data_IF_543074476082
#
_entry.id   IF_543074476082
#
_cell.length_a   1.000
_cell.length_b   1.000
_cell.length_c   1.000
_cell.angle_alpha   90.00
_cell.angle_beta   90.00
_cell.angle_gamma   90.00
#
_symmetry.space_group_name_H-M   'P 1'
#
loop_
_entity.id
_entity.type
_entity.pdbx_description
1 polymer ?
#
# COMPACT_ATOMS: atom_id res chain seq x y z
N UNK A 1 4.74 15.69 -3.05
CA UNK A 1 4.89 14.67 -2.54
C UNK A 1 4.83 15.08 -1.17
N UNK A 2 4.21 13.92 -0.46
CA UNK A 2 4.13 13.78 1.19
C UNK A 2 5.13 13.42 1.44
N UNK A 3 5.69 13.34 3.17
CA UNK A 3 6.86 13.25 3.63
C UNK A 3 6.51 11.52 3.73
N UNK A 4 7.63 10.49 3.72
CA UNK A 4 7.59 9.26 4.23
C UNK A 4 6.54 9.06 5.56
N UNK A 5 6.49 9.98 6.32
CA UNK A 5 5.48 9.56 7.39
C UNK A 5 3.59 10.04 6.81
N UNK A 6 3.88 10.77 5.60
CA UNK A 6 2.50 11.04 5.37
C UNK A 6 2.02 10.05 4.48
N UNK A 7 3.13 8.96 3.36
CA UNK A 7 2.86 7.75 2.62
C UNK A 7 2.33 6.85 3.47
N UNK A 8 3.44 6.69 4.85
CA UNK A 8 2.91 5.31 5.61
C UNK A 8 1.47 5.52 6.58
N UNK A 9 1.07 6.87 6.60
CA UNK A 9 -0.21 7.01 6.57
C UNK A 9 -1.21 6.78 5.92
N UNK A 10 -0.93 7.27 4.95
CA UNK A 10 -2.18 6.91 4.07
C UNK A 10 -1.95 5.43 3.33
N UNK A 11 -0.81 4.63 3.29
CA UNK A 11 -1.04 3.31 3.52
C UNK A 11 -1.92 2.82 4.40
N UNK A 12 -1.62 3.16 5.40
CA UNK A 12 -2.26 3.00 6.72
C UNK A 12 -3.66 2.72 6.36
N UNK A 13 -3.91 3.97 6.14
CA UNK A 13 -5.86 4.50 6.02
C UNK A 13 -6.18 3.49 4.50
N UNK A 14 -5.38 3.37 3.60
CA UNK A 14 -6.23 2.51 2.31
C UNK A 14 -6.27 1.23 2.95
N UNK A 15 -5.66 0.55 3.89
CA UNK A 15 -5.39 -0.74 4.29
C UNK A 15 -6.74 -1.00 5.55
N UNK A 16 -7.25 -0.20 5.96
CA UNK A 16 -8.13 0.12 7.12
C UNK A 16 -8.79 -0.79 6.62
N UNK A 17 -9.91 -1.11 5.37
CA UNK A 17 -10.80 -1.59 4.96
C UNK A 17 -10.82 -3.16 5.42
N UNK A 18 -9.64 -3.68 5.25
CA UNK A 18 -8.86 -4.77 5.67
C UNK A 18 -9.90 -5.37 6.85
N UNK A 19 -10.03 -4.93 7.82
CA UNK A 19 -10.55 -4.95 9.17
C UNK A 19 -12.02 -5.57 9.54
N UNK A 20 -12.85 -5.01 7.83
CA UNK A 20 -14.15 -5.65 7.42
C UNK A 20 -14.30 -6.69 6.87
N UNK A 21 -13.38 -7.40 6.10
CA UNK A 21 -13.05 -8.51 5.64
C UNK A 21 -12.33 -9.94 6.39
N UNK A 22 -11.27 -9.54 6.96
CA UNK A 22 -10.46 -10.44 7.70
C UNK A 22 -10.65 -9.93 8.96
N UNK A 23 -9.79 -11.22 10.11
CA UNK A 23 -9.42 -10.89 11.37
C UNK A 23 -8.23 -10.09 11.84
N UNK A 24 -8.28 -10.23 13.14
CA UNK A 24 -6.89 -9.06 13.00
C UNK A 24 -5.81 -9.65 12.60
N UNK A 25 -5.42 -10.90 12.60
CA UNK A 25 -3.98 -11.71 12.42
C UNK A 25 -4.39 -11.49 10.63
N UNK A 26 -5.20 -11.07 10.08
CA UNK A 26 -5.05 -11.35 8.65
C UNK A 26 -4.85 -9.72 8.30
N UNK A 27 -5.99 -8.67 8.69
CA UNK A 27 -6.00 -7.51 8.51
C UNK A 27 -4.45 -6.72 8.81
N UNK A 28 -3.85 -7.02 9.95
CA UNK A 28 -2.37 -6.67 10.09
C UNK A 28 -1.57 -7.27 9.43
N UNK A 29 -1.74 -8.38 8.83
CA UNK A 29 -0.40 -9.13 7.48
C UNK A 29 -1.01 -8.64 6.29
N UNK A 30 -1.88 -7.70 5.63
CA UNK A 30 -2.50 -6.89 4.75
C UNK A 30 -2.03 -5.98 5.16
N UNK A 31 -2.10 -5.20 6.45
CA UNK A 31 -1.37 -3.77 6.26
C UNK A 31 0.15 -3.96 6.80
N UNK A 32 0.78 -5.09 6.53
CA UNK A 32 2.27 -5.24 6.52
C UNK A 32 2.74 -5.23 4.77
N UNK A 33 1.78 -5.78 4.00
CA UNK A 33 1.88 -5.67 2.66
C UNK A 33 1.77 -4.46 2.10
N UNK A 34 0.61 -3.94 2.51
CA UNK A 34 0.78 -2.37 2.54
C UNK A 34 1.44 -1.63 2.51
N UNK A 35 2.25 -1.81 3.85
CA UNK A 35 3.62 -0.97 4.09
C UNK A 35 4.75 -1.41 3.28
N UNK A 36 5.14 -2.47 3.04
CA UNK A 36 5.92 -2.46 2.42
C UNK A 36 6.54 -1.73 1.06
N UNK A 37 5.32 -1.85 0.08
CA UNK A 37 4.61 -0.68 -1.21
C UNK A 37 4.67 0.58 -1.05
N UNK A 38 4.27 1.04 0.52
CA UNK A 38 3.84 2.63 0.30
C UNK A 38 5.23 3.32 -0.28
N UNK A 39 6.27 2.89 -0.05
CA UNK A 39 7.75 3.24 -0.72
C UNK A 39 8.29 3.27 -2.05
N UNK A 40 7.30 2.15 -2.74
CA UNK A 40 7.98 1.70 -4.23
C UNK A 40 7.64 2.03 -5.08
N UNK A 41 7.12 3.61 -5.18
CA UNK A 41 7.64 4.56 -6.17
C UNK A 41 8.63 5.39 -6.29
N UNK A 42 8.78 5.70 -5.00
CA UNK A 42 10.02 6.78 -4.80
C UNK A 42 11.17 5.95 -4.61
N UNK A 43 11.16 4.65 -5.63
CA UNK A 43 12.59 4.03 -6.03
C UNK A 43 13.52 4.78 -6.82
N UNK A 44 12.70 5.70 -7.91
CA UNK A 44 12.97 6.67 -8.86
C UNK A 44 13.95 7.32 -8.41
N UNK A 45 13.99 7.98 -6.81
CA UNK A 45 15.26 8.53 -6.28
C UNK A 45 16.59 8.33 -6.00
N UNK A 46 16.25 7.01 -5.99
CA UNK A 46 17.81 5.74 -5.89
C UNK A 46 18.42 5.79 -7.15
N UNK A 47 17.39 5.64 -7.96
CA UNK A 47 17.32 5.00 -9.60
C UNK A 47 18.05 6.36 -10.32
N UNK A 48 17.80 7.29 -9.76
CA UNK A 48 18.09 8.48 -10.54
C UNK A 48 19.82 9.09 -10.20
N UNK A 49 20.40 8.37 -9.28
CA UNK A 49 21.69 8.62 -8.85
C UNK A 49 22.90 7.73 -9.86
N UNK A 50 21.71 6.38 -10.12
CA UNK A 50 22.71 5.12 -11.13
C UNK A 50 22.30 5.80 -12.47
N UNK A 51 21.29 6.53 -13.06
CA UNK A 51 20.59 6.50 -14.13
C UNK A 51 20.30 8.05 -14.43
N UNK A 52 20.97 9.26 -14.64
CA UNK A 52 20.17 10.55 -14.81
C UNK A 52 19.02 10.65 -15.89
N UNK A 53 18.56 9.37 -16.67
CA UNK A 53 17.05 9.64 -17.35
C UNK A 53 16.45 9.51 -16.54
N UNK A 54 15.96 8.64 -15.31
CA UNK A 54 14.86 8.43 -14.07
C UNK A 54 14.81 9.77 -13.92
N UNK A 55 13.48 10.04 -14.19
CA UNK A 55 12.78 11.48 -13.29
C UNK A 55 12.04 10.84 -11.95
N UNK A 56 11.85 12.09 -11.11
CA UNK A 56 10.96 11.58 -10.28
C UNK A 56 9.63 12.34 -10.69
N UNK A 57 8.70 11.20 -9.98
CA UNK A 57 7.37 11.34 -10.52
C UNK A 57 7.24 10.68 -12.38
N UNK A 58 7.63 10.41 -12.57
CA UNK A 58 8.37 9.01 -13.71
C UNK A 58 7.38 7.93 -14.00
N UNK A 59 7.83 7.09 -14.27
CA UNK A 59 7.21 5.66 -14.79
C UNK A 59 7.15 4.89 -13.76
N UNK A 60 7.66 5.44 -12.42
CA UNK A 60 7.57 4.62 -11.30
C UNK A 60 6.23 5.20 -10.41
N UNK A 61 5.95 5.85 -10.69
CA UNK A 61 4.64 7.11 -9.89
C UNK A 61 3.30 6.68 -11.25
N UNK A 62 3.43 5.22 -11.97
CA UNK A 62 2.51 4.98 -12.38
C UNK A 62 1.54 4.16 -11.89
N UNK A 63 0.11 3.63 -12.28
CA UNK A 63 -0.86 2.75 -11.88
C UNK A 63 -0.09 1.55 -12.29
N UNK A 64 0.17 1.57 -13.71
CA UNK A 64 0.73 0.33 -14.79
C UNK A 64 2.75 0.03 -14.17
N UNK A 65 2.77 0.92 -13.41
CA UNK A 65 4.33 0.46 -12.97
C UNK A 65 4.04 -0.20 -12.04
N UNK A 66 3.27 0.09 -10.50
CA UNK A 66 2.30 -0.24 -9.51
C UNK A 66 1.91 -1.68 -9.54
N UNK A 67 1.21 -1.76 -10.89
CA UNK A 67 0.30 -2.98 -11.07
C UNK A 67 0.95 -3.83 -10.99
N UNK A 68 2.26 -3.95 -12.06
CA UNK A 68 3.24 -5.09 -12.49
C UNK A 68 4.07 -5.25 -11.68
N UNK A 69 4.49 -4.45 -10.54
CA UNK A 69 5.58 -4.63 -9.27
C UNK A 69 4.70 -5.51 -8.32
N UNK A 70 3.40 -4.52 -8.29
CA UNK A 70 2.79 -5.76 -7.06
C UNK A 70 2.16 -7.00 -7.54
N UNK A 71 1.99 -7.47 -8.83
CA UNK A 71 1.72 -8.83 -9.35
C UNK A 71 3.12 -9.63 -9.49
N UNK A 72 4.42 -9.21 -9.56
CA UNK A 72 5.54 -9.93 -9.25
C UNK A 72 5.98 -9.78 -8.14
N UNK A 73 5.83 -9.23 -7.07
CA UNK A 73 6.11 -8.58 -5.58
C UNK A 73 4.86 -9.81 -5.01
N UNK A 74 4.16 -9.96 -5.29
CA UNK A 74 2.57 -11.02 -5.03
C UNK A 74 3.32 -12.62 -5.14
N UNK A 75 3.53 -12.46 -6.44
CA UNK A 75 4.20 -13.81 -6.96
C UNK A 75 5.15 -14.47 -6.23
N UNK A 76 6.23 -13.92 -5.92
CA UNK A 76 7.26 -13.74 -5.19
C UNK A 76 7.04 -14.03 -3.56
N UNK A 77 6.02 -13.27 -2.73
CA UNK A 77 5.59 -13.53 -1.69
C UNK A 77 4.47 -14.60 -1.63
N UNK A 78 3.86 -15.38 -2.73
CA UNK A 78 3.23 -16.35 -2.52
C UNK A 78 3.97 -17.47 -2.61
N UNK A 79 5.44 -17.84 -3.19
CA UNK A 79 6.43 -18.98 -3.32
C UNK A 79 7.20 -18.87 -2.56
N UNK A 80 7.72 -17.89 -1.26
CA UNK A 80 8.26 -17.76 -0.13
C UNK A 80 7.51 -18.02 1.02
N UNK A 81 6.41 -17.36 1.22
CA UNK A 81 5.52 -17.42 2.49
C UNK A 81 4.72 -18.17 2.88
N UNK A 82 4.08 -18.73 1.89
CA UNK A 82 3.09 -20.18 1.69
C UNK A 82 3.29 -20.74 2.74
N UNK A 83 3.87 -21.33 2.39
CA UNK A 83 4.71 -22.67 3.80
C UNK A 83 5.19 -21.83 4.96
N UNK A 84 5.63 -20.55 5.32
CA UNK A 84 5.83 -19.77 6.25
C UNK A 84 4.12 -19.88 7.08
N UNK A 85 3.88 -19.71 6.27
CA UNK A 85 2.07 -19.28 6.62
C UNK A 85 1.07 -20.61 7.46
N UNK A 86 1.61 -21.47 6.90
CA UNK A 86 0.98 -22.57 6.66
C UNK A 86 1.44 -23.47 8.34
N UNK A 87 2.64 -22.94 8.37
CA UNK A 87 4.03 -23.45 9.48
C UNK A 87 3.40 -22.66 10.68
N UNK A 88 3.57 -21.71 11.00
CA UNK A 88 3.48 -20.88 11.68
C UNK A 88 2.33 -20.49 12.67
N UNK A 89 1.20 -21.03 12.25
CA UNK A 89 -0.15 -21.12 12.39
C UNK A 89 -0.66 -19.54 12.91
N UNK A 90 -0.08 -18.30 12.41
CA UNK A 90 0.03 -16.97 12.60
C UNK A 90 -1.53 -16.65 11.92
N UNK A 91 -1.69 -17.06 10.74
CA UNK A 91 -3.15 -16.85 10.21
C UNK A 91 -3.87 -18.51 10.15
N UNK A 92 -4.29 -18.68 10.37
CA UNK A 92 -5.52 -19.67 10.75
C UNK A 92 -6.72 -19.75 9.80
N UNK A 93 -6.27 -20.63 8.28
CA UNK A 93 -7.40 -21.02 7.48
C UNK A 93 -6.60 -21.45 6.74
N UNK A 94 -8.03 -22.73 6.29
CA UNK A 94 -7.91 -23.53 5.81
C UNK A 94 -7.66 -23.40 3.87
N UNK A 95 -7.69 -21.90 4.21
CA UNK A 95 -7.61 -21.17 2.48
C UNK A 95 -6.19 -20.74 1.75
N UNK A 96 -4.62 -21.31 3.03
CA UNK A 96 -3.90 -21.17 2.44
C UNK A 96 -3.27 -21.89 1.46
N UNK A 97 -2.98 -21.00 0.56
CA UNK A 97 -2.40 -21.88 -0.41
C UNK A 97 -1.82 -21.20 -1.56
N UNK A 98 -0.83 -21.53 -2.65
CA UNK A 98 -0.05 -20.51 -3.28
C UNK A 98 -0.72 -19.23 -3.68
N UNK A 99 -2.29 -19.85 -4.73
CA UNK A 99 -2.93 -18.63 -5.40
C UNK A 99 -4.07 -17.87 -4.40
N UNK A 100 -3.92 -17.96 -2.79
CA UNK A 100 -4.68 -17.79 -2.18
C UNK A 100 -3.66 -16.33 -1.44
N UNK A 101 -2.20 -16.65 -1.20
CA UNK A 101 -1.31 -15.80 -0.81
C UNK A 101 -1.02 -15.35 -1.82
N UNK A 102 -0.95 -15.67 -3.52
CA UNK A 102 -0.82 -14.34 -4.35
C UNK A 102 -1.75 -13.10 -4.78
N UNK A 103 -2.83 -13.67 -4.38
CA UNK A 103 -4.10 -12.77 -4.69
C UNK A 103 -3.75 -11.83 -2.95
N UNK A 104 -3.90 -12.24 -2.27
CA UNK A 104 -3.46 -11.35 -0.96
C UNK A 104 -2.72 -11.01 -0.74
N UNK A 105 -1.74 -11.02 -1.22
CA UNK A 105 -0.09 -10.35 -1.43
C UNK A 105 0.23 -9.11 -2.20
N UNK A 106 -0.48 -9.63 -3.42
CA UNK A 106 -0.88 -8.65 -5.06
C UNK A 106 -1.64 -7.55 -4.22
N UNK A 107 -2.66 -7.75 -3.78
CA UNK A 107 -3.73 -7.06 -3.62
C UNK A 107 -2.90 -5.81 -2.11
N UNK A 108 -2.44 -6.41 -1.35
CA UNK A 108 -1.66 -5.49 -0.18
C UNK A 108 -0.52 -4.63 -0.63
N UNK A 109 0.04 -4.82 -1.54
CA UNK A 109 1.48 -4.31 -1.98
C UNK A 109 0.60 -3.48 -3.30
N UNK A 110 -0.73 -3.68 -4.10
CA UNK A 110 -1.45 -2.76 -5.10
C UNK A 110 -1.94 -1.60 -4.08
N UNK A 111 -2.53 -2.07 -3.05
CA UNK A 111 -2.83 -1.07 -2.06
C UNK A 111 -1.83 0.44 -1.34
N UNK A 112 -0.61 -0.55 -1.31
CA UNK A 112 0.48 0.52 -0.97
C UNK A 112 1.21 0.92 -2.05
N UNK A 113 1.07 1.21 -2.97
CA UNK A 113 1.89 1.27 -4.18
C UNK A 113 0.40 2.60 -4.62
N UNK A 114 -0.61 2.03 -4.77
CA UNK A 114 -1.94 3.25 -5.51
C UNK A 114 -1.73 4.15 -4.16
N UNK A 115 -1.77 3.79 -2.95
CA UNK A 115 -2.12 5.32 -1.71
C UNK A 115 -0.85 6.22 -2.07
N UNK A 116 0.50 5.51 -2.11
CA UNK A 116 1.24 6.38 -2.48
C UNK A 116 1.24 8.04 -3.45
N UNK A 117 0.97 6.92 -4.51
CA UNK A 117 0.32 8.14 -6.05
C UNK A 117 -0.61 8.59 -5.35
N UNK A 118 -1.66 8.28 -4.88
CA UNK A 118 -2.99 9.46 -4.29
C UNK A 118 -2.12 10.54 -3.28
N UNK A 119 -1.32 10.11 -2.23
CA UNK A 119 -0.35 10.84 -1.55
C UNK A 119 -0.12 11.82 -2.11
N UNK A 120 0.96 11.37 -3.07
CA UNK A 120 1.54 12.45 -4.08
C UNK A 120 0.78 13.04 -5.15
N UNK A 121 -1.08 13.02 -5.34
CA UNK A 121 -1.84 13.64 -6.03
C UNK A 121 -1.87 14.93 -5.02
N UNK A 122 -2.32 14.37 -3.86
CA UNK A 122 -2.45 15.87 -2.68
C UNK A 122 -1.56 16.74 -2.58
N UNK A 123 -0.38 16.83 -3.26
CA UNK A 123 0.24 17.54 -2.64
C UNK A 123 1.60 18.38 -3.80
N UNK A 124 1.06 17.63 -5.09
CA UNK A 124 2.18 18.12 -6.22
C UNK A 124 1.56 18.96 -6.80
N UNK A 125 2.14 20.02 -7.37
CA UNK A 125 3.62 19.94 -7.62
C UNK A 125 4.48 20.96 -6.83
N UNK A 126 4.16 20.78 -5.27
CA UNK A 126 4.82 21.66 -4.60
C UNK A 126 6.44 21.91 -4.73
N UNK A 127 7.12 20.44 -4.61
CA UNK A 127 8.60 20.06 -4.92
C UNK A 127 9.04 19.15 -5.77
N UNK A 128 8.00 18.96 -6.46
CA UNK A 128 8.35 17.80 -8.03
C UNK A 128 7.39 17.98 -8.53
N UNK A 129 7.66 17.59 -10.14
CA UNK A 129 6.84 17.53 -10.97
C UNK A 129 5.17 17.50 -10.38
N UNK A 130 4.02 17.87 -11.34
CA UNK A 130 2.80 16.76 -11.23
C UNK A 130 2.82 15.25 -11.92
N UNK A 131 2.29 14.33 -11.29
CA UNK A 131 2.08 12.97 -11.76
C UNK A 131 1.58 12.53 -12.85
N UNK A 132 1.75 11.65 -13.94
CA UNK A 132 0.76 11.30 -14.94
C UNK A 132 0.45 9.62 -14.83
N UNK A 133 -0.03 9.83 -13.57
CA UNK A 133 -0.43 8.53 -13.35
C UNK A 133 -1.02 7.19 -13.62
N UNK A 134 -1.71 7.85 -15.82
CA UNK A 134 -2.49 6.81 -15.95
C UNK A 134 -1.71 6.71 -17.26
N UNK A 135 0.21 7.33 -16.79
CA UNK A 135 0.89 7.14 -18.55
C UNK A 135 1.10 5.33 -18.88
N UNK A 136 0.45 5.19 -19.66
CA UNK A 136 1.06 5.36 -20.80
C UNK A 136 -0.70 6.13 -21.81
N UNK A 137 -1.38 5.39 -21.09
CA UNK A 137 -3.03 5.39 -21.53
C UNK A 137 -3.36 7.04 -21.62
N UNK A 138 -2.53 7.87 -20.88
CA UNK A 138 -3.51 9.04 -20.88
C UNK A 138 -1.70 10.19 -20.00
N UNK A 139 -1.18 11.13 -21.41
CA UNK A 139 -0.26 11.53 -20.53
C UNK A 139 -0.29 13.14 -20.19
N UNK A 140 -1.16 13.80 -19.62
CA UNK A 140 -1.55 14.51 -19.23
C UNK A 140 -1.30 14.22 -17.72
N UNK A 141 -0.82 15.33 -17.04
CA UNK A 141 -0.59 15.34 -15.64
C UNK A 141 -2.14 15.46 -15.12
N UNK A 142 -1.83 14.88 -13.68
CA UNK A 142 -3.52 15.20 -13.05
C UNK A 142 -2.34 16.06 -11.69
N UNK A 143 -3.27 17.06 -11.38
CA UNK A 143 -3.09 18.25 -9.85
C UNK A 143 -4.61 18.10 -9.02
N UNK A 144 -4.37 18.13 -8.06
CA UNK A 144 -5.20 18.11 -6.75
C UNK A 144 -4.82 19.10 -6.06
N UNK A 145 -3.43 18.75 -5.57
CA UNK A 145 -2.82 20.04 -4.96
C UNK A 145 -3.15 20.55 -3.61
N UNK A 146 -3.64 19.84 -2.51
CA UNK A 146 -4.72 20.42 -1.61
C UNK A 146 -3.65 20.80 -0.07
N UNK A 147 -2.22 19.88 -0.48
CA UNK A 147 -1.84 19.34 1.07
C UNK A 147 -0.89 20.36 0.94
N UNK A 148 0.37 20.80 1.67
CA UNK A 148 1.37 21.08 1.52
C UNK A 148 2.37 20.07 2.24
N UNK A 149 3.49 19.46 0.77
CA UNK A 149 4.03 18.40 1.44
C UNK A 149 4.90 18.38 3.14
N UNK A 150 5.71 19.22 3.37
CA UNK A 150 6.37 19.14 4.46
C UNK A 150 5.22 19.47 5.42
N UNK A 151 3.83 19.74 5.47
CA UNK A 151 3.06 20.31 6.48
C UNK A 151 3.33 18.94 7.82
N UNK A 152 3.86 19.46 8.72
CA UNK A 152 3.83 18.12 10.24
C UNK A 152 2.59 18.00 10.67
N UNK A 153 1.07 19.16 10.34
CA UNK A 153 -0.30 18.83 10.85
C UNK A 153 -0.29 17.28 9.82
N UNK A 154 -0.08 17.48 8.40
CA UNK A 154 -0.39 16.63 8.01
C UNK A 154 -0.13 15.44 7.98
N UNK A 155 1.53 15.31 7.52
CA UNK A 155 2.20 13.94 7.85
C UNK A 155 2.28 13.75 9.12
N UNK A 156 2.68 14.38 10.63
CA UNK A 156 2.53 13.54 11.58
C UNK A 156 0.74 13.35 11.90
N UNK A 157 -0.01 14.57 11.89
CA UNK A 157 -1.58 14.17 11.89
C UNK A 157 -2.18 13.38 11.16
N UNK A 158 -1.81 12.88 10.13
CA UNK A 158 -2.63 11.64 9.37
C UNK A 158 -2.24 10.49 9.73
N UNK A 159 -0.96 10.48 10.31
CA UNK A 159 -0.18 9.01 10.82
C UNK A 159 -1.03 8.82 12.25
N UNK A 160 -0.98 9.70 13.14
CA UNK A 160 -1.74 9.43 14.09
C UNK A 160 -3.20 9.12 13.85
N UNK A 161 -3.87 9.51 13.11
CA UNK A 161 -5.08 9.41 12.41
C UNK A 161 -5.39 7.92 12.25
N UNK A 162 -4.08 7.52 11.46
CA UNK A 162 -4.04 6.32 10.62
C UNK A 162 -3.94 5.41 11.90
N UNK A 163 -3.10 5.38 13.01
CA UNK A 163 -3.25 4.44 14.17
C UNK A 163 -4.13 4.53 15.08
N UNK A 164 -4.77 5.37 15.08
CA UNK A 164 -5.59 5.42 15.96
C UNK A 164 -6.78 5.07 15.29
N UNK A 165 -7.08 4.81 14.36
CA UNK A 165 -8.33 4.13 13.36
C UNK A 165 -7.72 2.63 13.38
N UNK A 166 -6.20 2.07 12.94
CA UNK A 166 -6.19 1.15 13.40
C UNK A 166 -6.52 0.22 14.83
N UNK A 167 -6.17 1.21 15.75
CA UNK A 167 -5.78 0.85 17.24
C UNK A 167 -7.56 0.40 17.56
N UNK A 168 -8.61 1.29 17.35
CA UNK A 168 -9.87 1.04 17.17
C UNK A 168 -10.17 0.04 16.80
N UNK A 169 -9.72 -0.75 15.32
CA UNK A 169 -10.48 -1.28 14.92
C UNK A 169 -9.42 -2.94 15.36
N UNK A 170 -8.43 -2.84 15.75
CA UNK A 170 -7.80 -3.82 16.46
C UNK A 170 -8.86 -4.19 17.84
N UNK A 171 -9.19 -2.97 18.54
CA UNK A 171 -10.30 -3.61 19.95
C UNK A 171 -11.19 -3.38 19.97
N UNK A 172 -11.85 -3.81 18.40
CA UNK A 172 -13.46 -3.63 18.22
C UNK A 172 -13.22 -5.09 18.01
N UNK A 173 -14.48 -5.72 18.65
CA UNK A 173 -15.10 -7.33 18.57
C UNK A 173 -15.98 -7.57 17.67
N UNK A 174 -15.85 -6.61 16.36
CA UNK A 174 -16.54 -7.02 15.37
C UNK A 174 -16.67 -8.07 14.35
N UNK A 175 -17.20 -8.92 14.30
CA UNK A 175 -17.20 -9.91 13.23
C UNK A 175 -16.94 -9.38 11.83
N UNK A 176 -15.94 -9.85 10.90
CA UNK A 176 -15.54 -9.31 9.54
C UNK A 176 -16.89 -9.73 8.97
N UNK A 177 -17.19 -9.16 7.78
CA UNK A 177 -18.15 -9.88 6.94
C UNK A 177 -17.83 -11.38 6.67
N UNK A 178 -18.52 -12.25 6.51
CA UNK A 178 -18.28 -13.70 6.42
C UNK A 178 -17.95 -13.90 4.65
N UNK A 179 -17.00 -14.10 4.25
CA UNK A 179 -16.36 -14.26 3.07
C UNK A 179 -15.97 -15.54 3.02
N UNK A 180 -15.93 -16.01 1.58
CA UNK A 180 -15.27 -17.68 1.37
C UNK A 180 -13.79 -17.23 1.45
N UNK A 181 -12.70 -16.48 1.43
CA UNK A 181 -12.22 -15.73 1.49
C UNK A 181 -11.35 -15.72 2.93
N UNK A 182 -12.19 -15.67 4.15
CA UNK A 182 -12.11 -15.64 5.50
C UNK A 182 -10.87 -15.85 6.55
N UNK A 183 -9.54 -15.21 6.44
CA UNK A 183 -8.61 -15.83 6.97
C UNK A 183 -9.00 -15.50 8.50
N UNK A 184 -9.93 -16.65 9.13
CA UNK A 184 -10.20 -16.74 10.58
C UNK A 184 -9.57 -16.68 11.57
N UNK A 185 -9.43 -15.73 12.31
CA UNK A 185 -8.71 -16.10 14.22
C UNK A 185 -10.35 -16.92 14.71
N UNK A 186 -9.28 -18.11 14.43
CA UNK A 186 -9.91 -18.89 15.73
C UNK A 186 -9.38 -19.54 16.27
#
# INVERSE_FOLDING_TARGET
MVDVSGHLAMALLFAAPAWLLWGRRGSLTFAGFTLVTAMLPDTDLVLRRVFPTVHHHGVTHTILFVTVASVVAGALAARLLTGHFEANRWVRSDAIREETVFVFATAGFLTGGTSHIFADLLSAPDIAPPLTPLWPLYAKPIIIDVIYYDSVVWNFGLLAVALAVHFALFRSERSPIETAYRIGDT
#
